data_IF_635770237110
#
_entry.id   IF_635770237110
#
_cell.length_a   1.000
_cell.length_b   1.000
_cell.length_c   1.000
_cell.angle_alpha   90.00
_cell.angle_beta   90.00
_cell.angle_gamma   90.00
#
_symmetry.space_group_name_H-M   'P 1'
#
loop_
_entity.id
_entity.type
_entity.pdbx_description
1 polymer ?
#
# COMPACT_ATOMS: atom_id res chain seq x y z
N UNK A 1 -42.07 1.91 -22.58
CA UNK A 1 -41.36 1.56 -21.27
C UNK A 1 -39.92 1.26 -21.08
N UNK A 2 -39.34 2.63 -21.34
CA UNK A 2 -37.94 2.08 -21.81
C UNK A 2 -36.76 2.46 -20.01
N UNK A 3 -36.04 1.37 -20.15
CA UNK A 3 -35.24 0.91 -18.61
C UNK A 3 -34.48 2.27 -18.70
N UNK A 4 -34.02 3.10 -18.24
CA UNK A 4 -33.11 4.21 -18.33
C UNK A 4 -31.71 3.25 -17.92
N UNK A 5 -31.20 3.28 -19.22
CA UNK A 5 -29.46 3.15 -19.59
C UNK A 5 -28.85 3.55 -18.60
N UNK A 6 -28.33 2.74 -17.56
CA UNK A 6 -27.48 2.77 -16.40
C UNK A 6 -26.09 3.60 -16.91
N UNK A 7 -25.72 4.86 -16.93
CA UNK A 7 -25.09 5.67 -17.09
C UNK A 7 -23.77 5.03 -16.24
N UNK A 8 -22.80 4.62 -17.07
CA UNK A 8 -21.30 3.93 -16.64
C UNK A 8 -20.41 5.04 -15.84
N UNK A 9 -20.95 5.92 -16.16
CA UNK A 9 -19.73 7.06 -15.70
C UNK A 9 -19.84 7.62 -14.02
N UNK A 10 -21.10 7.13 -13.23
CA UNK A 10 -21.68 7.52 -12.37
C UNK A 10 -21.33 5.94 -11.20
N UNK A 11 -20.34 5.23 -11.56
CA UNK A 11 -19.57 4.25 -10.36
C UNK A 11 -19.04 5.47 -9.23
N UNK A 12 -19.49 5.27 -7.62
CA UNK A 12 -18.83 6.15 -7.24
C UNK A 12 -16.72 6.46 -7.68
N UNK A 13 -16.24 7.39 -7.70
CA UNK A 13 -14.71 6.79 -7.73
C UNK A 13 -14.49 6.10 -6.72
N UNK A 14 -13.88 4.51 -6.44
CA UNK A 14 -13.66 4.54 -6.23
C UNK A 14 -12.29 4.71 -6.50
N UNK A 15 -11.60 5.50 -5.50
CA UNK A 15 -10.63 6.06 -4.62
C UNK A 15 -10.21 5.09 -4.62
N UNK A 16 -8.92 4.50 -5.28
CA UNK A 16 -8.91 2.72 -5.15
C UNK A 16 -7.66 3.04 -3.90
N UNK A 17 -8.67 2.85 -2.72
CA UNK A 17 -7.75 2.78 -1.11
C UNK A 17 -7.21 2.02 -0.98
N UNK A 18 -6.67 0.88 -2.21
CA UNK A 18 -6.23 0.12 -2.16
C UNK A 18 -4.50 0.38 -2.51
N UNK A 19 -4.22 1.24 -2.93
CA UNK A 19 -2.96 1.86 -3.41
C UNK A 19 -1.76 1.70 -2.04
N UNK A 20 -0.70 1.38 -2.64
CA UNK A 20 0.28 1.47 -1.49
C UNK A 20 0.08 2.46 -0.93
N UNK A 21 0.59 4.03 -1.22
CA UNK A 21 0.43 4.86 -0.33
C UNK A 21 -0.20 5.35 0.30
N UNK A 22 -1.38 5.08 0.10
CA UNK A 22 -2.82 4.93 1.39
C UNK A 22 -2.73 3.77 2.39
N UNK A 23 -2.08 2.93 1.98
CA UNK A 23 -2.05 1.79 3.24
C UNK A 23 -0.48 2.49 4.11
N UNK A 24 0.33 3.06 2.95
CA UNK A 24 1.27 3.43 3.98
C UNK A 24 1.16 4.57 5.11
N UNK A 25 -0.03 5.57 5.05
CA UNK A 25 -0.70 6.42 6.00
C UNK A 25 -1.53 5.69 6.51
N UNK A 26 -2.12 5.02 5.85
CA UNK A 26 -3.24 3.84 7.54
C UNK A 26 -1.49 3.67 8.29
N UNK A 27 -0.67 2.97 7.60
CA UNK A 27 0.54 2.56 8.95
C UNK A 27 1.48 3.56 9.45
N UNK A 28 0.88 5.19 9.44
CA UNK A 28 1.27 5.77 10.31
C UNK A 28 2.80 5.95 9.77
N UNK A 29 3.22 5.98 8.18
CA UNK A 29 4.46 6.06 8.51
C UNK A 29 4.71 7.15 7.49
N UNK A 30 5.57 8.40 8.73
CA UNK A 30 5.53 9.32 8.57
C UNK A 30 6.27 9.70 6.96
N UNK A 31 5.84 11.23 6.40
CA UNK A 31 6.57 11.78 4.93
C UNK A 31 7.96 11.52 4.66
N UNK A 32 8.22 11.60 5.36
CA UNK A 32 10.26 11.45 6.01
C UNK A 32 10.54 9.86 5.68
N UNK A 33 10.05 9.53 6.20
CA UNK A 33 10.27 7.72 6.09
C UNK A 33 9.46 7.20 4.99
N UNK A 34 8.99 8.02 3.72
CA UNK A 34 7.98 7.54 3.20
C UNK A 34 8.90 7.46 1.20
N UNK A 35 9.93 8.35 1.20
CA UNK A 35 10.97 7.85 0.54
C UNK A 35 11.99 6.73 0.15
N UNK A 36 12.17 6.80 1.92
CA UNK A 36 13.01 5.48 2.26
C UNK A 36 12.55 4.14 2.16
N UNK A 37 11.38 4.22 2.80
CA UNK A 37 10.28 2.53 2.64
C UNK A 37 9.99 2.37 1.12
N UNK A 38 9.31 3.62 0.49
CA UNK A 38 9.04 3.27 -0.92
C UNK A 38 10.41 2.63 -1.80
N UNK A 39 11.41 3.15 -1.62
CA UNK A 39 12.68 2.55 -2.04
C UNK A 39 13.23 1.22 -2.03
N UNK A 40 12.79 0.88 -0.26
CA UNK A 40 13.26 -0.25 0.18
C UNK A 40 12.16 -1.83 -0.49
N UNK A 41 10.25 -1.00 -0.86
CA UNK A 41 9.38 -1.70 -1.35
C UNK A 41 9.41 -1.82 -2.99
N UNK A 42 10.22 -1.05 -3.62
CA UNK A 42 10.58 -0.71 -4.93
C UNK A 42 11.86 -1.92 -5.30
N UNK A 43 12.73 -2.20 -4.61
CA UNK A 43 13.65 -3.28 -4.57
C UNK A 43 13.47 -4.87 -4.46
N UNK A 44 12.06 -4.45 -3.34
CA UNK A 44 11.32 -5.43 -3.20
C UNK A 44 10.47 -6.12 -4.43
N UNK A 45 10.20 -5.05 -5.42
CA UNK A 45 9.22 -5.55 -6.34
C UNK A 45 7.65 -5.50 -5.60
N UNK A 46 7.95 -4.51 -4.31
CA UNK A 46 6.17 -4.68 -3.97
C UNK A 46 5.62 -3.22 -4.28
N UNK A 47 4.90 -3.72 -5.21
CA UNK A 47 3.63 -2.54 -5.75
C UNK A 47 2.44 -2.26 -5.21
N UNK A 48 1.85 -3.44 -4.44
CA UNK A 48 0.35 -3.37 -3.69
C UNK A 48 0.64 -3.55 -2.45
N UNK A 49 -0.09 -3.54 -1.54
CA UNK A 49 -0.16 -3.64 -0.34
C UNK A 49 -0.67 -5.33 0.13
N UNK A 50 -1.32 -5.56 -0.55
CA UNK A 50 -1.80 -7.61 0.02
C UNK A 50 -0.51 -7.84 -0.45
N UNK A 51 0.76 -7.99 -1.37
CA UNK A 51 1.98 -8.07 -1.04
C UNK A 51 2.75 -8.50 0.13
N UNK A 52 3.04 -7.90 1.04
CA UNK A 52 3.05 -8.13 2.14
C UNK A 52 3.13 -8.80 3.38
N UNK A 53 1.76 -9.89 2.74
CA UNK A 53 1.34 -10.95 3.51
C UNK A 53 2.11 -11.99 3.18
N UNK A 54 3.15 -12.01 1.89
CA UNK A 54 4.30 -12.95 1.75
C UNK A 54 5.86 -12.48 2.33
N UNK A 55 5.96 -11.00 3.07
CA UNK A 55 7.11 -10.69 3.61
C UNK A 55 7.50 -10.99 5.02
N UNK A 56 8.73 -11.44 5.86
CA UNK A 56 8.57 -11.09 7.17
C UNK A 56 9.35 -10.26 7.03
N UNK A 57 8.81 -9.10 8.53
CA UNK A 57 10.01 -7.97 8.63
C UNK A 57 11.19 -8.08 8.68
N UNK A 58 11.99 -9.10 8.69
CA UNK A 58 13.25 -8.88 8.90
C UNK A 58 13.72 -9.19 7.01
N UNK A 59 13.12 -9.22 6.44
CA UNK A 59 13.10 -8.77 5.23
C UNK A 59 12.95 -7.60 4.48
N UNK A 60 11.72 -6.79 4.81
CA UNK A 60 11.50 -5.47 4.98
C UNK A 60 13.08 -4.46 5.31
N UNK A 61 13.44 -5.41 6.62
CA UNK A 61 14.87 -4.03 7.73
C UNK A 61 15.97 -4.42 6.64
N UNK A 62 15.85 -5.37 6.28
CA UNK A 62 17.03 -6.27 5.12
C UNK A 62 17.59 -5.33 3.72
N UNK A 63 16.37 -4.43 3.15
CA UNK A 63 16.27 -3.59 2.48
C UNK A 63 15.99 -2.10 2.78
N UNK A 64 16.17 -1.81 4.01
CA UNK A 64 16.31 -0.66 4.35
C UNK A 64 14.82 0.21 5.25
N UNK A 65 13.89 -0.78 5.05
CA UNK A 65 13.08 0.05 5.92
C UNK A 65 12.99 -0.38 7.23
N UNK A 66 12.63 1.20 7.63
CA UNK A 66 13.31 0.95 9.25
C UNK A 66 12.31 0.06 10.37
N UNK A 67 12.75 -0.98 11.31
CA UNK A 67 12.53 -1.52 11.82
C UNK A 67 10.83 -1.95 12.11
N UNK A 68 10.51 -0.36 12.92
CA UNK A 68 9.23 -0.08 13.62
C UNK A 68 8.19 -0.11 12.42
N UNK A 69 8.60 0.34 11.00
CA UNK A 69 7.77 0.67 9.97
C UNK A 69 7.53 -1.12 9.60
N UNK A 70 8.67 -1.70 9.21
CA UNK A 70 8.24 -2.98 9.02
C UNK A 70 7.76 -4.16 9.89
N UNK A 71 7.55 -3.87 10.91
CA UNK A 71 6.57 -4.35 11.63
C UNK A 71 5.37 -4.04 11.65
N UNK A 72 5.18 -3.00 11.60
CA UNK A 72 4.08 -1.69 11.26
C UNK A 72 3.36 -2.38 9.63
N UNK A 73 3.75 -2.83 8.95
CA UNK A 73 3.74 -3.57 7.82
C UNK A 73 3.17 -4.60 7.58
N UNK A 74 3.91 -5.63 8.86
CA UNK A 74 3.75 -7.33 8.40
C UNK A 74 2.41 -7.79 9.57
N UNK A 75 2.51 -6.98 10.43
CA UNK A 75 1.74 -7.49 11.71
C UNK A 75 0.26 -7.04 11.00
N UNK A 76 -0.62 -8.53 10.92
CA UNK A 76 -2.21 -8.23 10.64
C UNK A 76 -2.73 -8.42 11.88
#
# INVERSE_FOLDING_TARGET
MDAPGANMNSLPNFVNNSTLNNFLQFAHIEPEYSLVVKKGLGNLGITHWSMFQWFRDNELTAKGVPPGAAQSLVNK
#
